data_IF_712757436505
#
_entry.id   IF_712757436505
#
_cell.length_a   1.000
_cell.length_b   1.000
_cell.length_c   1.000
_cell.angle_alpha   90.00
_cell.angle_beta   90.00
_cell.angle_gamma   90.00
#
_symmetry.space_group_name_H-M   'P 1'
#
loop_
_entity.id
_entity.type
_entity.pdbx_description
1 polymer ?
#
# COMPACT_ATOMS: atom_id res chain seq x y z
N UNK A 1 -13.76 -2.69 -9.74
CA UNK A 1 -13.92 -2.75 -8.34
C UNK A 1 -14.52 -1.68 -7.86
N UNK A 2 -15.64 -2.45 -7.28
CA UNK A 2 -16.62 -0.97 -6.57
C UNK A 2 -16.13 -0.39 -4.93
N UNK A 3 -14.74 -0.59 -4.56
CA UNK A 3 -14.90 -0.41 -2.98
C UNK A 3 -13.33 -0.03 -3.12
N UNK A 4 -13.19 1.25 -2.53
CA UNK A 4 -11.96 1.55 -2.09
C UNK A 4 -11.70 2.99 -1.63
N UNK A 5 -10.62 3.00 -0.90
CA UNK A 5 -10.26 4.11 0.42
C UNK A 5 -8.57 4.65 0.71
N UNK A 6 -8.50 5.51 1.30
CA UNK A 6 -7.06 5.20 1.81
C UNK A 6 -7.62 5.58 3.03
N UNK A 7 -6.01 5.35 3.64
CA UNK A 7 -5.84 4.36 4.66
C UNK A 7 -4.56 4.77 5.85
N UNK A 8 -4.24 5.17 7.09
CA UNK A 8 -3.34 5.53 7.23
C UNK A 8 -2.99 4.54 8.53
N UNK A 9 -2.23 3.23 8.40
CA UNK A 9 -1.64 2.32 9.22
C UNK A 9 -1.18 2.66 10.43
N UNK A 10 -2.00 2.68 11.97
CA UNK A 10 -1.77 2.48 13.27
C UNK A 10 -0.78 1.73 13.72
N UNK A 11 -1.05 0.62 13.93
CA UNK A 11 -0.08 -0.46 14.57
C UNK A 11 -0.74 -1.86 13.89
N UNK A 12 0.03 -2.62 14.66
CA UNK A 12 -0.93 -3.80 14.42
C UNK A 12 -1.44 -4.63 16.07
N UNK A 13 -1.76 -5.31 15.91
CA UNK A 13 -2.56 -5.99 17.68
C UNK A 13 -2.75 -7.29 17.56
N UNK A 14 -4.00 -7.83 18.49
CA UNK A 14 -4.13 -8.81 18.92
C UNK A 14 -5.62 -9.16 18.50
N UNK A 15 -6.88 -9.77 18.16
CA UNK A 15 -8.04 -9.95 18.76
C UNK A 15 -8.12 -11.80 19.19
N UNK A 16 -9.35 -11.88 20.06
CA UNK A 16 -9.59 -13.29 19.95
C UNK A 16 -10.87 -13.02 19.36
N UNK A 17 -11.22 -14.26 18.99
CA UNK A 17 -12.14 -14.54 18.27
C UNK A 17 -13.39 -15.49 19.74
N UNK A 18 -14.47 -15.93 19.67
CA UNK A 18 -15.23 -16.45 20.49
C UNK A 18 -14.36 -17.86 20.86
N UNK A 19 -14.19 -18.70 19.64
CA UNK A 19 -13.05 -19.51 20.42
C UNK A 19 -12.36 -19.98 20.69
N UNK A 20 -11.54 -18.40 21.94
CA UNK A 20 -10.70 -18.72 21.93
C UNK A 20 -8.95 -18.36 21.00
N UNK A 21 -9.50 -18.48 19.65
CA UNK A 21 -8.16 -18.59 18.50
C UNK A 21 -7.70 -17.19 18.73
N UNK A 22 -6.48 -16.85 18.52
CA UNK A 22 -6.08 -15.62 18.50
C UNK A 22 -6.07 -15.23 16.79
N UNK A 23 -6.44 -14.11 16.81
CA UNK A 23 -6.02 -13.31 15.61
C UNK A 23 -5.06 -12.09 15.16
N UNK A 24 -4.06 -12.69 14.36
CA UNK A 24 -3.34 -11.31 14.24
C UNK A 24 -4.13 -9.83 14.00
N UNK A 25 -4.49 -8.90 13.82
CA UNK A 25 -4.44 -7.86 13.03
C UNK A 25 -4.24 -6.60 13.12
N UNK A 26 -3.93 -5.66 11.27
CA UNK A 26 -3.09 -4.46 11.63
C UNK A 26 -4.95 -3.52 11.62
N UNK A 27 -4.64 -2.30 12.80
CA UNK A 27 -5.56 -1.54 12.72
C UNK A 27 -5.24 -0.58 11.51
N UNK A 28 -5.90 -0.26 11.08
CA UNK A 28 -6.16 1.02 9.75
C UNK A 28 -7.07 1.85 10.37
N UNK A 29 -6.68 3.41 9.97
CA UNK A 29 -7.39 4.73 9.99
C UNK A 29 -7.57 4.86 8.93
N UNK A 30 -8.94 4.64 8.08
CA UNK A 30 -9.09 4.50 6.44
C UNK A 30 -10.55 5.59 6.70
N UNK A 31 -10.05 6.76 5.93
CA UNK A 31 -10.95 8.07 6.25
C UNK A 31 -10.70 8.93 7.11
N UNK A 32 -11.98 9.94 7.26
CA UNK A 32 -12.53 10.33 6.06
C UNK A 32 -11.86 10.61 4.71
N UNK A 33 -12.30 10.60 3.56
CA UNK A 33 -11.63 10.79 2.39
C UNK A 33 -12.51 11.23 1.62
N UNK A 34 -12.33 12.38 1.01
CA UNK A 34 -13.03 13.41 0.55
C UNK A 34 -12.66 13.21 -1.08
N UNK A 35 -13.76 13.47 -2.12
CA UNK A 35 -13.65 13.25 -3.31
C UNK A 35 -13.02 14.63 -3.68
N UNK A 36 -12.38 15.26 -4.41
CA UNK A 36 -11.94 16.34 -4.86
C UNK A 36 -11.63 16.42 -6.38
N UNK A 37 -12.32 15.22 -7.28
CA UNK A 37 -12.19 15.25 -8.40
C UNK A 37 -13.13 14.44 -9.16
N UNK A 38 -13.66 13.89 -10.27
CA UNK A 38 -14.31 12.36 -10.83
C UNK A 38 -13.82 13.27 -12.12
N UNK A 39 -13.16 12.19 -12.56
CA UNK A 39 -12.60 11.84 -13.94
C UNK A 39 -13.55 10.93 -15.24
N UNK A 40 -13.72 11.43 -16.25
CA UNK A 40 -14.45 10.90 -16.94
C UNK A 40 -13.95 10.62 -17.99
N UNK A 41 -14.67 9.79 -18.96
CA UNK A 41 -13.72 9.22 -20.32
C UNK A 41 -13.58 10.32 -21.66
N UNK A 42 -14.71 11.20 -21.20
CA UNK A 42 -14.61 12.21 -22.26
C UNK A 42 -13.59 13.32 -22.10
N UNK A 43 -13.31 13.58 -20.73
CA UNK A 43 -12.79 14.91 -20.45
C UNK A 43 -10.89 14.18 -20.60
N UNK A 44 -10.52 13.54 -19.30
CA UNK A 44 -9.74 12.54 -18.96
C UNK A 44 -8.99 11.24 -19.81
N UNK A 45 -10.24 10.70 -20.26
CA UNK A 45 -10.16 8.99 -21.36
C UNK A 45 -10.15 8.14 -20.44
N UNK A 46 -10.21 8.06 -19.08
CA UNK A 46 -10.57 7.27 -18.39
C UNK A 46 -11.41 7.74 -17.27
N UNK A 47 -12.10 6.59 -16.35
CA UNK A 47 -12.67 7.22 -15.21
C UNK A 47 -12.28 6.43 -14.10
N UNK A 48 -12.39 7.42 -13.14
CA UNK A 48 -11.53 7.48 -11.82
C UNK A 48 -12.11 8.46 -11.03
N UNK A 49 -12.23 8.24 -9.52
CA UNK A 49 -12.11 9.40 -8.44
C UNK A 49 -11.16 9.81 -7.53
N UNK A 50 -10.76 10.77 -7.50
CA UNK A 50 -9.83 11.59 -6.87
C UNK A 50 -10.34 11.45 -5.53
N UNK A 51 -9.40 11.14 -4.95
CA UNK A 51 -9.96 12.10 -3.41
C UNK A 51 -8.59 11.94 -2.81
N UNK A 52 -8.63 13.25 -1.93
CA UNK A 52 -8.01 13.86 -0.88
C UNK A 52 -7.97 13.02 0.40
N UNK A 53 -7.12 13.15 1.35
CA UNK A 53 -6.72 12.17 2.80
C UNK A 53 -5.91 12.87 3.40
N UNK A 54 -6.30 13.02 4.97
CA UNK A 54 -5.64 13.91 6.65
C UNK A 54 -5.49 15.05 5.76
N UNK A 55 -6.30 16.27 6.72
CA UNK A 55 -5.69 17.35 6.83
C UNK A 55 -4.85 18.03 6.52
N UNK A 56 -4.17 19.00 5.93
CA UNK A 56 -2.88 19.98 5.67
C UNK A 56 -3.22 21.07 6.17
N UNK A 57 -1.84 22.12 6.61
CA UNK A 57 -1.92 23.33 6.85
C UNK A 57 -1.75 24.15 5.34
N UNK A 58 -2.85 24.80 5.62
CA UNK A 58 -2.56 26.11 4.28
C UNK A 58 -0.93 26.38 3.55
N UNK A 59 -0.14 26.56 4.88
CA UNK A 59 1.67 27.03 4.51
C UNK A 59 1.92 26.02 3.67
N UNK A 60 1.56 24.59 3.77
CA UNK A 60 2.21 23.39 3.00
C UNK A 60 1.36 23.11 2.02
N UNK A 61 0.96 24.17 1.48
CA UNK A 61 0.34 23.86 -0.03
C UNK A 61 0.42 24.90 -0.50
N UNK A 62 1.20 24.16 -2.18
CA UNK A 62 1.58 25.45 -3.52
C UNK A 62 0.17 26.38 -3.85
N UNK A 63 0.04 27.08 -5.00
CA UNK A 63 -0.63 27.75 -5.61
C UNK A 63 -1.34 27.12 -6.14
N UNK A 64 -0.71 26.04 -7.06
CA UNK A 64 -1.63 25.38 -8.22
C UNK A 64 -2.83 24.11 -7.12
N UNK A 65 -2.10 23.77 -6.16
CA UNK A 65 -2.40 22.68 -5.22
C UNK A 65 -3.84 23.53 -4.92
N UNK A 66 -3.83 24.75 -4.01
CA UNK A 66 -4.69 25.51 -3.43
C UNK A 66 -5.87 25.54 -4.68
N UNK A 67 -5.78 26.12 -5.65
CA UNK A 67 -6.69 26.37 -6.77
C UNK A 67 -7.20 24.77 -7.25
N UNK A 68 -6.87 23.87 -7.22
CA UNK A 68 -7.22 22.37 -7.25
C UNK A 68 -8.10 22.52 -6.00
N UNK A 69 -8.25 22.19 -4.81
CA UNK A 69 -9.02 22.30 -3.90
C UNK A 69 -9.80 23.13 -3.91
N UNK A 70 -9.48 24.47 -4.11
CA UNK A 70 -10.79 25.25 -3.88
C UNK A 70 -11.89 25.64 -5.10
N UNK A 71 -11.83 24.91 -6.46
CA UNK A 71 -12.07 24.33 -7.54
C UNK A 71 -13.47 23.40 -6.92
N UNK A 72 -12.81 22.65 -5.82
CA UNK A 72 -13.62 21.37 -5.46
C UNK A 72 -14.25 21.73 -4.24
N UNK A 73 -14.46 22.97 -3.74
CA UNK A 73 -14.89 23.24 -2.62
C UNK A 73 -14.90 22.79 -0.77
N UNK A 74 -13.52 22.42 -1.12
CA UNK A 74 -13.29 21.31 -0.03
C UNK A 74 -11.53 21.71 0.77
N UNK A 75 -11.40 21.04 2.06
CA UNK A 75 -9.91 21.24 2.62
C UNK A 75 -8.93 20.67 2.40
N UNK A 76 -7.79 21.45 2.17
CA UNK A 76 -6.24 21.10 2.06
C UNK A 76 -5.78 19.58 1.91
N UNK A 77 -5.58 18.74 1.59
CA UNK A 77 -5.65 17.45 1.67
C UNK A 77 -3.98 17.34 2.40
N UNK A 78 -3.44 16.33 2.31
CA UNK A 78 -1.91 15.91 2.07
C UNK A 78 -2.15 14.74 1.28
N UNK A 79 -2.63 14.07 1.17
CA UNK A 79 -2.71 12.75 0.21
C UNK A 79 -3.74 13.06 -1.05
N UNK A 80 -3.74 12.80 -2.05
CA UNK A 80 -3.90 12.88 -3.53
C UNK A 80 -3.74 11.91 -4.09
N UNK A 81 -4.75 10.63 -4.33
CA UNK A 81 -5.18 9.91 -5.29
C UNK A 81 -6.12 9.51 -5.74
N UNK A 82 -5.68 9.25 -6.60
CA UNK A 82 -6.88 8.61 -7.81
C UNK A 82 -7.25 6.73 -7.64
N UNK A 83 -8.58 6.65 -7.43
CA UNK A 83 -9.14 5.36 -7.44
C UNK A 83 -10.26 4.80 -8.65
N UNK A 84 -9.71 4.07 -9.08
CA UNK A 84 -10.39 3.53 -10.66
C UNK A 84 -11.41 2.77 -10.17
N UNK A 85 -12.41 3.04 -10.02
CA UNK A 85 -13.49 3.06 -9.66
C UNK A 85 -14.94 2.37 -10.78
N UNK A 86 -15.39 1.73 -10.78
CA UNK A 86 -16.45 0.85 -11.82
C UNK A 86 -17.85 1.67 -11.72
N UNK A 87 -18.39 2.69 -10.41
CA UNK A 87 -18.85 3.30 -9.88
C UNK A 87 -18.61 4.45 -9.93
N UNK A 88 -17.95 5.06 -10.44
CA UNK A 88 -17.31 6.36 -10.54
C UNK A 88 -17.97 7.64 -10.70
N UNK A 89 -19.20 7.21 -11.42
CA UNK A 89 -20.30 8.25 -12.34
C UNK A 89 -21.17 8.48 -10.68
N UNK A 90 -21.45 7.79 -9.44
CA UNK A 90 -22.02 7.53 -8.40
C UNK A 90 -21.58 8.88 -7.42
N UNK A 91 -20.30 9.04 -7.93
CA UNK A 91 -20.15 9.88 -6.44
C UNK A 91 -20.26 11.58 -6.67
N UNK A 92 -19.99 12.08 -6.01
CA UNK A 92 -20.19 13.39 -6.06
C UNK A 92 -18.87 14.32 -5.63
N UNK A 93 -18.49 15.46 -5.82
CA UNK A 93 -17.98 16.47 -5.01
C UNK A 93 -18.01 16.78 -3.86
N UNK A 94 -17.03 16.88 -3.12
CA UNK A 94 -16.56 16.97 -1.90
C UNK A 94 -17.65 16.06 -0.90
N UNK A 95 -17.99 15.29 -1.79
CA UNK A 95 -18.64 13.42 -0.89
C UNK A 95 -17.67 13.26 0.02
N UNK A 96 -17.78 12.34 1.38
CA UNK A 96 -17.01 11.80 2.05
C UNK A 96 -17.42 10.44 1.91
N UNK A 97 -16.11 9.58 1.82
CA UNK A 97 -16.13 8.14 2.11
C UNK A 97 -15.45 7.70 3.26
N UNK A 98 -16.35 6.72 4.30
CA UNK A 98 -15.75 6.45 5.18
C UNK A 98 -15.76 4.78 4.99
N UNK A 99 -15.31 4.49 6.11
CA UNK A 99 -14.30 3.28 6.63
C UNK A 99 -15.89 2.08 6.32
N UNK A 100 -17.13 2.54 6.57
CA UNK A 100 -18.48 1.88 6.49
C UNK A 100 -19.13 1.49 5.15
N UNK A 101 -18.20 1.63 4.21
CA UNK A 101 -18.01 1.01 3.14
C UNK A 101 -17.83 -0.13 2.58
N UNK A 102 -16.78 -0.68 4.27
CA UNK A 102 -16.67 -2.16 4.02
C UNK A 102 -17.31 -2.65 5.44
N UNK A 103 -17.63 -4.10 4.81
CA UNK A 103 -17.92 -4.91 6.22
C UNK A 103 -16.97 -5.98 6.76
N UNK A 104 -17.16 -6.58 7.85
CA UNK A 104 -16.55 -7.85 8.43
C UNK A 104 -16.73 -8.93 7.60
N UNK A 105 -15.59 -9.54 7.33
CA UNK A 105 -15.66 -10.52 6.19
C UNK A 105 -15.25 -10.43 4.64
N UNK A 106 -15.43 -8.82 4.67
CA UNK A 106 -14.30 -8.48 2.98
C UNK A 106 -13.48 -8.86 2.95
N UNK A 107 -13.30 -9.19 1.51
CA UNK A 107 -11.83 -9.83 1.14
C UNK A 107 -11.39 -8.06 0.21
N UNK A 108 -10.10 -8.08 0.84
CA UNK A 108 -9.20 -6.86 0.42
C UNK A 108 -7.93 -6.37 0.29
N UNK A 109 -7.64 -6.13 -0.83
CA UNK A 109 -6.05 -5.65 -1.54
C UNK A 109 -5.51 -4.30 -0.67
N UNK A 110 -4.78 -4.60 0.28
CA UNK A 110 -3.66 -3.42 0.59
C UNK A 110 -2.27 -3.15 -0.10
N UNK A 111 -2.25 -1.96 -0.34
CA UNK A 111 -1.15 -1.33 -1.45
C UNK A 111 -0.43 -0.27 -0.36
N UNK A 112 0.74 -0.30 -0.21
CA UNK A 112 2.12 0.64 0.40
C UNK A 112 2.84 0.54 -0.02
N UNK A 113 3.93 1.49 0.84
CA UNK A 113 5.47 1.87 0.21
C UNK A 113 5.74 1.11 1.31
N UNK A 114 6.21 -0.53 1.12
CA UNK A 114 7.37 -1.28 2.69
C UNK A 114 8.55 -0.22 3.16
N UNK A 115 8.48 -1.16 3.99
CA UNK A 115 9.81 -0.33 4.88
C UNK A 115 11.37 -0.61 4.21
N UNK A 116 11.51 0.61 4.47
CA UNK A 116 13.57 0.86 3.38
C UNK A 116 14.39 0.15 4.57
N UNK A 117 14.85 -1.32 3.58
CA UNK A 117 16.27 -1.92 4.12
C UNK A 117 17.39 -1.24 3.48
N UNK A 118 17.41 -0.29 3.20
CA UNK A 118 18.83 0.00 2.60
C UNK A 118 19.66 -0.51 1.55
N UNK A 119 20.85 -0.42 1.45
CA UNK A 119 21.45 -0.93 0.69
C UNK A 119 21.80 -2.82 1.28
N UNK A 120 21.13 -3.60 0.47
CA UNK A 120 21.31 -4.95 0.88
C UNK A 120 22.29 -5.67 0.02
N UNK A 121 23.00 -6.87 1.12
CA UNK A 121 23.85 -8.21 -0.02
C UNK A 121 23.16 -8.87 -0.36
N UNK A 122 23.54 -9.71 -1.73
CA UNK A 122 22.79 -10.77 -2.54
C UNK A 122 21.75 -11.58 -2.02
N UNK A 123 22.44 -12.13 -0.44
CA UNK A 123 22.17 -13.43 0.26
C UNK A 123 20.45 -12.93 1.29
N UNK A 124 20.54 -11.64 1.65
CA UNK A 124 18.95 -11.16 2.44
C UNK A 124 18.64 -10.22 1.43
N UNK A 125 19.11 -9.90 -0.25
CA UNK A 125 17.89 -9.24 -1.02
C UNK A 125 17.18 -10.36 -2.00
N UNK A 126 18.07 -11.44 -2.30
CA UNK A 126 17.60 -12.44 -3.02
C UNK A 126 17.51 -13.60 -2.87
N UNK A 127 17.65 -13.97 -1.66
CA UNK A 127 17.72 -15.19 -0.90
C UNK A 127 18.58 -16.28 -1.20
N UNK A 128 19.78 -15.96 -2.01
CA UNK A 128 20.94 -16.55 -2.19
C UNK A 128 21.39 -17.15 -0.83
N UNK A 129 22.21 -18.44 -0.96
CA UNK A 129 23.15 -19.13 -0.67
C UNK A 129 24.12 -18.77 0.28
N UNK A 130 25.11 -18.59 1.43
CA UNK A 130 25.92 -17.98 1.67
C UNK A 130 27.20 -19.58 1.79
N UNK A 131 27.98 -18.92 1.46
CA UNK A 131 29.15 -19.90 1.80
C UNK A 131 29.12 -20.72 3.27
N UNK A 132 30.44 -21.86 3.28
CA UNK A 132 30.47 -22.70 4.42
C UNK A 132 31.40 -21.93 5.60
N UNK A 133 30.92 -21.78 6.99
CA UNK A 133 31.12 -20.96 8.29
C UNK A 133 32.62 -21.48 8.61
N UNK A 134 32.94 -22.83 8.38
CA UNK A 134 34.17 -23.69 9.15
C UNK A 134 35.05 -23.90 7.94
N UNK A 135 35.47 -24.55 8.52
CA UNK A 135 36.39 -25.28 7.64
C UNK A 135 37.44 -24.73 6.66
N UNK A 136 37.95 -23.67 7.16
CA UNK A 136 38.67 -22.34 6.83
C UNK A 136 38.57 -21.67 5.67
N UNK A 137 36.85 -21.88 5.47
CA UNK A 137 36.05 -20.57 4.52
C UNK A 137 36.16 -19.84 4.66
N UNK A 138 36.92 -18.66 3.41
CA UNK A 138 37.00 -17.04 4.33
C UNK A 138 35.80 -16.59 3.06
N UNK A 139 34.73 -17.49 2.29
CA UNK A 139 33.88 -17.16 1.62
C UNK A 139 32.66 -17.23 2.47
N UNK A 140 31.82 -16.65 3.03
CA UNK A 140 30.62 -16.36 4.16
C UNK A 140 29.45 -15.82 3.53
N UNK A 141 29.53 -14.30 3.63
CA UNK A 141 28.16 -13.64 2.96
C UNK A 141 28.86 -12.57 1.48
N UNK A 142 29.55 -13.26 0.59
CA UNK A 142 30.03 -13.16 -0.76
C UNK A 142 29.18 -13.56 -1.92
N UNK A 143 28.64 -12.42 -2.65
CA UNK A 143 27.56 -12.99 -4.15
C UNK A 143 27.89 -13.84 -4.52
N UNK A 144 29.03 -14.23 -5.01
CA UNK A 144 30.00 -15.28 -5.80
C UNK A 144 29.72 -14.93 -6.76
N UNK A 145 30.06 -15.94 -7.90
CA UNK A 145 30.69 -15.62 -9.36
C UNK A 145 29.51 -14.89 -10.11
N UNK A 146 30.05 -13.78 -11.18
CA UNK A 146 29.28 -13.16 -12.08
C UNK A 146 28.81 -14.05 -13.35
N UNK A 147 29.25 -15.05 -13.29
CA UNK A 147 28.82 -16.00 -14.66
C UNK A 147 30.09 -16.23 -15.16
N UNK A 148 30.23 -16.99 -16.37
CA UNK A 148 31.60 -18.00 -16.96
C UNK A 148 32.56 -16.84 -17.46
N UNK A 149 33.46 -17.12 -17.81
CA UNK A 149 34.76 -16.90 -18.07
C UNK A 149 34.77 -15.81 -19.78
N UNK A 150 35.94 -16.52 -20.18
CA UNK A 150 35.99 -15.67 -21.53
C UNK A 150 34.58 -15.72 -22.80
N UNK A 151 33.91 -16.89 -22.60
CA UNK A 151 33.09 -16.72 -23.71
C UNK A 151 31.28 -16.87 -21.93
N UNK A 152 30.44 -15.67 -22.29
CA UNK A 152 30.45 -15.13 -23.55
C UNK A 152 30.84 -13.63 -22.96
N UNK A 153 31.91 -13.35 -22.10
CA UNK A 153 32.44 -12.04 -21.65
C UNK A 153 31.83 -10.90 -21.40
N UNK A 154 30.40 -11.26 -20.40
CA UNK A 154 29.56 -10.27 -19.81
C UNK A 154 29.15 -11.10 -19.04
N UNK A 155 28.47 -10.21 -18.06
CA UNK A 155 27.41 -10.34 -17.07
C UNK A 155 25.84 -10.57 -17.58
N UNK A 156 25.28 -11.74 -17.19
CA UNK A 156 23.89 -11.11 -18.55
C UNK A 156 22.99 -10.49 -17.41
N UNK A 157 21.93 -9.47 -18.04
CA UNK A 157 21.01 -8.82 -17.30
C UNK A 157 20.08 -9.73 -16.86
N UNK A 158 19.81 -8.92 -15.77
CA UNK A 158 18.84 -9.82 -14.43
C UNK A 158 19.49 -10.68 -13.57
N UNK A 159 21.27 -10.38 -13.59
CA UNK A 159 22.06 -10.97 -12.66
C UNK A 159 21.60 -10.74 -11.24
N UNK A 160 21.01 -11.79 -10.46
CA UNK A 160 20.85 -10.60 -9.28
C UNK A 160 22.09 -10.50 -8.41
N UNK A 161 22.48 -8.86 -8.09
CA UNK A 161 23.61 -8.10 -7.40
C UNK A 161 23.38 -7.69 -5.95
N UNK A 162 23.82 -7.02 -5.27
CA UNK A 162 23.46 -6.19 -4.21
C UNK A 162 22.88 -5.06 -4.44
N UNK A 163 21.66 -4.72 -3.86
CA UNK A 163 21.55 -3.56 -3.71
C UNK A 163 20.33 -2.85 -2.92
N UNK A 164 19.62 -1.61 -3.79
CA UNK A 164 18.39 -1.05 -2.83
C UNK A 164 17.55 -2.14 -2.47
N UNK A 165 17.30 -2.43 -1.12
CA UNK A 165 16.04 -3.50 -0.66
C UNK A 165 14.80 -2.58 -0.04
N UNK A 166 13.72 -2.84 0.04
CA UNK A 166 12.49 -2.32 0.78
C UNK A 166 12.43 -1.03 -0.31
N UNK A 167 11.24 0.26 0.38
CA UNK A 167 11.12 1.17 0.18
C UNK A 167 10.31 1.06 -1.19
N UNK A 168 9.48 0.03 -1.37
CA UNK A 168 9.06 -0.22 -2.95
C UNK A 168 7.30 -0.44 -2.66
N UNK A 169 6.53 0.22 -3.53
CA UNK A 169 4.98 -0.31 -3.43
C UNK A 169 5.02 -1.83 -3.74
N UNK A 170 4.31 -2.00 -2.39
CA UNK A 170 3.87 -3.54 -2.67
C UNK A 170 2.36 -4.02 -2.21
N UNK A 171 1.50 -4.65 -2.89
CA UNK A 171 0.37 -4.83 -2.50
C UNK A 171 0.33 -6.60 -2.27
N UNK A 172 -0.37 -6.36 -0.92
CA UNK A 172 -0.85 -8.19 -0.21
C UNK A 172 -2.48 -7.85 -0.60
N UNK A 173 -2.47 -8.91 -0.91
CA UNK A 173 -3.79 -9.23 -1.87
C UNK A 173 -4.76 -10.29 -0.90
N UNK A 174 -5.92 -10.01 -1.30
CA UNK A 174 -6.92 -11.09 -0.08
C UNK A 174 -7.57 -10.94 1.20
N UNK A 175 -6.46 -10.05 2.10
CA UNK A 175 -6.92 -10.12 3.57
C UNK A 175 -8.03 -9.84 3.68
N UNK A 176 -8.48 -10.39 4.60
CA UNK A 176 -9.73 -10.66 5.33
C UNK A 176 -10.36 -9.01 6.68
N UNK A 177 -11.43 -8.56 6.20
CA UNK A 177 -11.61 -7.50 7.06
C UNK A 177 -12.51 -7.97 8.24
N UNK A 178 -11.63 -8.09 9.58
CA UNK A 178 -12.52 -8.86 10.74
C UNK A 178 -13.15 -7.90 11.15
N UNK A 179 -13.13 -6.83 11.49
CA UNK A 179 -13.88 -5.98 12.22
C UNK A 179 -13.71 -4.51 11.74
N UNK A 180 -14.94 -3.77 11.75
CA UNK A 180 -15.33 -2.35 10.94
C UNK A 180 -15.40 -1.44 12.04
N UNK A 181 -14.97 -0.42 12.58
CA UNK A 181 -15.22 0.31 13.55
C UNK A 181 -15.63 1.84 12.69
N UNK A 182 -16.86 2.08 12.15
CA UNK A 182 -17.31 2.69 11.54
C UNK A 182 -17.09 4.50 12.48
N UNK A 183 -17.44 4.65 13.74
CA UNK A 183 -17.10 5.75 14.43
C UNK A 183 -15.96 6.22 14.66
N UNK A 184 -15.04 5.50 14.80
CA UNK A 184 -13.45 5.95 14.49
C UNK A 184 -12.99 6.15 13.87
N UNK A 185 -13.92 5.34 12.49
CA UNK A 185 -13.30 4.97 11.20
C UNK A 185 -12.01 4.03 11.05
N UNK A 186 -12.26 2.97 11.78
CA UNK A 186 -11.10 1.67 11.98
C UNK A 186 -11.53 0.44 11.06
N UNK A 187 -10.52 0.25 10.44
CA UNK A 187 -10.65 -1.27 9.87
C UNK A 187 -9.41 -2.05 10.44
N UNK A 188 -9.74 -2.93 10.78
CA UNK A 188 -8.97 -4.40 11.51
C UNK A 188 -9.04 -5.74 10.32
N UNK A 189 -8.05 -5.32 10.03
CA UNK A 189 -7.44 -6.24 8.82
C UNK A 189 -6.72 -7.43 9.41
N UNK A 190 -7.10 -8.49 9.10
CA UNK A 190 -6.15 -10.15 9.32
C UNK A 190 -4.71 -9.69 8.86
N UNK A 191 -3.59 -10.19 9.80
CA UNK A 191 -2.85 -10.42 9.23
C UNK A 191 -1.85 -8.77 8.50
N UNK A 192 -0.78 -9.11 8.14
CA UNK A 192 0.38 -7.72 8.34
C UNK A 192 0.11 -6.99 6.76
N UNK A 193 -0.01 -5.69 7.34
CA UNK A 193 -0.26 -4.60 6.02
C UNK A 193 1.27 -3.81 5.94
N UNK A 194 1.46 -4.06 4.59
CA UNK A 194 2.93 -3.05 4.30
C UNK A 194 3.16 -1.62 4.34
N UNK A 195 4.26 -1.22 4.83
CA UNK A 195 4.51 -0.32 5.66
C UNK A 195 5.01 0.13 7.00
N UNK A 196 5.95 1.17 7.36
CA UNK A 196 6.07 1.29 8.68
C UNK A 196 4.78 1.63 9.40
N UNK A 197 4.34 2.42 10.96
CA UNK A 197 3.09 3.22 11.45
C UNK A 197 3.57 4.77 10.38
N UNK A 198 1.97 4.78 10.72
CA UNK A 198 1.77 6.25 9.84
C UNK A 198 1.96 6.28 8.27
N UNK A 199 2.24 5.02 7.60
CA UNK A 199 2.07 4.87 6.16
C UNK A 199 0.84 4.71 5.51
N UNK A 200 0.66 5.91 4.14
CA UNK A 200 -0.67 5.51 3.62
C UNK A 200 -0.51 4.31 2.98
N UNK A 201 -1.79 3.46 3.15
CA UNK A 201 -2.64 2.14 2.11
C UNK A 201 -3.68 2.52 1.80
N UNK A 202 -3.25 2.26 0.74
CA UNK A 202 -4.49 2.20 -0.08
C UNK A 202 -5.11 0.92 0.20
N UNK A 203 -6.25 1.14 0.55
CA UNK A 203 -7.70 -0.28 0.72
C UNK A 203 -8.15 -0.73 -0.51
N UNK A 204 -8.19 -1.73 -1.75
CA UNK A 204 -9.40 -1.81 -2.51
C UNK A 204 -10.05 -2.99 -1.99
N UNK A 205 -11.29 -3.15 -2.79
CA UNK A 205 -11.54 -4.85 -3.22
C UNK A 205 -11.31 -5.95 -4.08
N UNK A 206 -10.72 -6.86 -3.39
CA UNK A 206 -9.94 -8.13 -4.12
C UNK A 206 -10.53 -8.38 -5.53
N UNK A 207 -9.55 -8.46 -6.16
CA UNK A 207 -9.91 -8.97 -7.25
C UNK A 207 -9.76 -10.25 -7.71
N UNK A 208 -9.23 -11.04 -6.33
CA UNK A 208 -9.60 -12.66 -6.52
C UNK A 208 -10.77 -13.56 -5.65
N UNK A 209 -11.33 -12.30 -5.11
CA UNK A 209 -12.72 -12.86 -4.44
C UNK A 209 -13.79 -12.89 -5.16
N UNK A 210 -13.78 -13.82 -5.89
CA UNK A 210 -14.68 -13.56 -6.97
C UNK A 210 -15.21 -14.79 -7.44
N UNK A 211 -14.17 -16.37 -7.13
CA UNK A 211 -13.97 -17.17 -7.86
C UNK A 211 -14.68 -18.51 -6.88
#
# INVERSE_FOLDING_TARGET
MKKAILATKVGMTQIFNEDGTLVPVTVLQAGPCVVTQIKTVENDGYNAVQVGFVDTREKLVNKPQKGHFDKAGVAYKKFVRELKLENAAEYALAQEIKADIFAAGDKIDATAVSKGKGFQGAIKRLGQHRGPMAHGSKFHRHQGSNGACSDPSKVFKGKGMPGHMGSKQITIQNLEVVRVDAENNLLLVKGAVPGPKKALVTIKETVKSGK
#
